data_IF_846044914400
#
_entry.id   IF_846044914400
#
_cell.length_a   1.000
_cell.length_b   1.000
_cell.length_c   1.000
_cell.angle_alpha   90.00
_cell.angle_beta   90.00
_cell.angle_gamma   90.00
#
_symmetry.space_group_name_H-M   'P 1'
#
loop_
_entity.id
_entity.type
_entity.pdbx_description
1 polymer ?
#
# COMPACT_ATOMS: atom_id res chain seq x y z
N UNK A 1 14.35 35.11 -30.76
CA UNK A 1 13.89 33.97 -29.80
C UNK A 1 13.20 33.35 -30.43
N UNK A 2 13.58 32.28 -30.78
CA UNK A 2 12.91 31.21 -31.66
C UNK A 2 11.35 30.85 -30.90
N UNK A 3 11.59 30.41 -29.94
CA UNK A 3 10.18 29.86 -29.15
C UNK A 3 9.63 30.96 -28.87
N UNK A 4 9.80 32.40 -29.37
CA UNK A 4 8.63 33.02 -29.14
C UNK A 4 7.97 34.24 -30.04
N UNK A 5 9.40 33.88 -31.16
CA UNK A 5 9.05 34.04 -32.32
C UNK A 5 7.72 33.47 -33.12
N UNK A 6 8.09 31.99 -32.57
CA UNK A 6 6.87 30.74 -33.07
C UNK A 6 5.64 30.96 -32.63
N UNK A 7 5.79 31.41 -31.01
CA UNK A 7 4.75 31.69 -30.60
C UNK A 7 3.86 32.65 -30.66
N UNK A 8 4.67 34.03 -31.11
CA UNK A 8 3.27 35.14 -31.70
C UNK A 8 3.32 34.89 -33.02
N UNK A 9 3.40 34.65 -33.80
CA UNK A 9 3.10 33.65 -35.29
C UNK A 9 2.22 33.05 -35.54
N UNK A 10 1.66 32.10 -34.17
CA UNK A 10 0.62 31.17 -34.35
C UNK A 10 -0.21 31.66 -33.39
N UNK A 11 -0.97 32.40 -32.92
CA UNK A 11 -1.81 32.65 -31.34
C UNK A 11 -2.80 31.69 -31.16
N UNK A 12 -3.48 31.14 -32.12
CA UNK A 12 -4.85 30.02 -32.50
C UNK A 12 -4.08 29.16 -31.83
N UNK A 13 -3.03 28.28 -32.74
CA UNK A 13 -2.37 27.31 -32.54
C UNK A 13 -1.97 27.36 -30.78
N UNK A 14 -1.44 28.39 -30.20
CA UNK A 14 -1.10 28.19 -28.52
C UNK A 14 -2.30 28.67 -28.09
N UNK A 15 -3.06 29.35 -28.13
CA UNK A 15 -4.42 29.46 -27.77
C UNK A 15 -5.60 27.85 -27.65
N UNK A 16 -5.40 27.12 -28.24
CA UNK A 16 -5.68 25.77 -28.31
C UNK A 16 -5.29 24.45 -27.41
N UNK A 17 -3.63 24.83 -28.08
CA UNK A 17 -2.97 24.04 -27.06
C UNK A 17 -3.05 24.37 -25.08
N UNK A 18 -3.31 25.44 -25.25
CA UNK A 18 -3.06 26.25 -23.30
C UNK A 18 -5.04 25.23 -23.12
N UNK A 19 -5.86 25.70 -23.78
CA UNK A 19 -6.90 24.97 -23.86
C UNK A 19 -7.25 24.09 -23.57
N UNK A 20 -6.43 23.08 -24.40
CA UNK A 20 -6.39 21.75 -24.25
C UNK A 20 -5.54 21.26 -23.01
N UNK A 21 -4.77 21.79 -22.45
CA UNK A 21 -4.02 21.42 -21.45
C UNK A 21 -4.36 21.97 -19.94
N UNK A 22 -5.58 22.86 -19.98
CA UNK A 22 -7.05 23.52 -18.95
C UNK A 22 -7.90 22.55 -18.99
N UNK A 23 -8.34 21.94 -19.99
CA UNK A 23 -9.42 21.13 -19.99
C UNK A 23 -8.91 19.43 -19.46
N UNK A 24 -7.49 19.09 -20.17
CA UNK A 24 -7.46 17.81 -19.57
C UNK A 24 -6.70 18.20 -17.99
N UNK A 25 -6.41 18.83 -17.47
CA UNK A 25 -5.93 19.34 -15.66
C UNK A 25 -7.09 19.49 -15.10
N UNK A 26 -8.40 20.14 -15.50
CA UNK A 26 -9.85 20.18 -14.67
C UNK A 26 -10.29 18.39 -14.46
N UNK A 27 -10.22 18.00 -16.03
CA UNK A 27 -10.67 16.47 -15.89
C UNK A 27 -10.07 15.62 -15.08
N UNK A 28 -8.47 15.76 -14.92
CA UNK A 28 -7.55 15.44 -14.25
C UNK A 28 -7.47 15.33 -12.98
N UNK A 29 -8.15 16.10 -12.58
CA UNK A 29 -8.11 17.19 -10.86
C UNK A 29 -9.34 16.36 -10.36
N UNK A 30 -10.77 16.39 -11.24
CA UNK A 30 -11.37 15.50 -10.69
C UNK A 30 -11.28 13.92 -10.89
N UNK A 31 -10.45 13.29 -11.44
CA UNK A 31 -10.20 12.17 -11.48
C UNK A 31 -9.23 11.46 -10.46
N UNK A 32 -8.64 12.47 -9.74
CA UNK A 32 -7.96 12.46 -8.08
C UNK A 32 -8.59 11.74 -7.83
N UNK A 33 -8.13 10.28 -6.97
CA UNK A 33 -8.50 9.27 -6.35
C UNK A 33 -7.57 9.98 -4.59
N UNK A 34 -8.57 10.36 -4.02
CA UNK A 34 -8.10 11.37 -2.94
C UNK A 34 -8.49 10.08 -1.96
N UNK A 35 -7.89 9.33 -1.92
CA UNK A 35 -7.78 8.38 -0.79
C UNK A 35 -7.67 9.08 0.80
N UNK A 36 -8.24 8.98 1.57
CA UNK A 36 -8.30 9.78 2.89
C UNK A 36 -7.28 9.05 4.23
N UNK A 37 -6.87 8.04 3.96
CA UNK A 37 -5.43 7.23 4.02
C UNK A 37 -5.08 6.69 3.15
N UNK A 38 -3.34 7.20 3.56
CA UNK A 38 -2.16 6.12 2.31
C UNK A 38 -3.03 4.74 2.11
N UNK A 39 -2.61 3.85 0.92
CA UNK A 39 -2.66 2.07 1.62
C UNK A 39 -1.48 2.02 2.53
N UNK A 40 -2.00 1.93 4.15
CA UNK A 40 -1.11 1.36 5.02
C UNK A 40 -1.26 -0.09 4.94
N UNK A 41 -0.60 -0.57 3.85
CA UNK A 41 -0.04 -1.94 3.96
C UNK A 41 0.82 -2.80 4.95
N UNK A 42 -0.74 -2.90 6.26
CA UNK A 42 0.63 -3.23 7.87
C UNK A 42 1.01 -4.65 7.34
N UNK A 43 1.70 -5.25 6.70
CA UNK A 43 2.23 -6.82 7.02
C UNK A 43 2.28 -7.48 8.33
N UNK A 44 0.67 -7.84 8.24
CA UNK A 44 0.67 -8.74 9.45
C UNK A 44 -0.10 -10.11 8.86
N UNK A 45 0.86 -11.12 9.57
CA UNK A 45 0.73 -12.47 9.25
C UNK A 45 0.04 -12.92 10.56
N UNK A 46 -1.60 -13.20 10.21
CA UNK A 46 -2.23 -14.29 11.60
C UNK A 46 -1.92 -15.49 10.94
N UNK A 47 -1.32 -16.39 12.33
CA UNK A 47 -1.53 -17.66 12.36
C UNK A 47 -2.66 -18.18 13.32
N UNK A 48 -3.78 -18.86 12.86
CA UNK A 48 -4.50 -19.34 14.31
C UNK A 48 -4.51 -21.08 13.75
N UNK A 49 -3.99 -21.37 15.22
CA UNK A 49 -4.63 -23.19 15.07
C UNK A 49 -5.47 -23.78 16.47
N UNK A 50 -6.11 -24.49 16.10
CA UNK A 50 -6.90 -24.91 16.87
C UNK A 50 -6.62 -26.57 17.02
N UNK A 51 -6.32 -26.78 18.59
CA UNK A 51 -5.98 -27.97 19.59
C UNK A 51 -7.25 -28.20 20.10
N UNK A 52 -7.86 -29.10 19.99
CA UNK A 52 -9.35 -29.53 20.79
C UNK A 52 -9.20 -30.53 21.76
N UNK A 53 -9.40 -29.98 23.18
CA UNK A 53 -9.08 -31.30 24.16
C UNK A 53 -8.23 -31.54 24.51
N UNK A 54 -7.01 -30.34 24.78
CA UNK A 54 -5.69 -29.98 25.22
C UNK A 54 -5.87 -29.10 26.09
N UNK A 55 -4.76 -29.00 27.70
CA UNK A 55 -4.59 -28.22 28.56
C UNK A 55 -3.92 -27.11 27.53
N UNK A 56 -3.53 -25.98 28.39
CA UNK A 56 -3.37 -24.86 27.56
C UNK A 56 -1.98 -25.18 27.52
N UNK A 57 -1.30 -25.33 28.64
CA UNK A 57 0.03 -26.01 28.49
C UNK A 57 0.93 -26.68 27.44
N UNK A 58 -0.08 -27.69 27.13
CA UNK A 58 0.29 -28.60 26.24
C UNK A 58 -0.09 -27.56 24.77
N UNK A 59 -0.84 -27.35 24.47
CA UNK A 59 -0.28 -26.09 22.74
C UNK A 59 0.30 -25.60 23.24
N UNK A 60 0.84 -24.75 24.15
CA UNK A 60 1.87 -24.11 24.15
C UNK A 60 3.13 -25.25 23.79
N UNK A 61 3.44 -25.65 24.62
CA UNK A 61 4.86 -26.68 24.09
C UNK A 61 4.85 -27.78 23.20
N UNK A 62 3.44 -28.13 22.41
CA UNK A 62 3.15 -28.88 21.35
C UNK A 62 2.95 -27.94 19.81
N UNK A 63 2.68 -26.94 19.87
CA UNK A 63 2.08 -26.20 18.86
C UNK A 63 2.61 -24.84 18.61
N UNK A 64 2.72 -23.91 19.70
CA UNK A 64 2.87 -22.14 19.73
C UNK A 64 4.47 -22.86 19.84
N UNK A 65 5.25 -23.23 20.44
CA UNK A 65 6.54 -23.03 20.89
C UNK A 65 7.31 -23.50 19.51
N UNK A 66 7.04 -24.50 18.94
CA UNK A 66 7.78 -24.98 17.24
C UNK A 66 7.43 -23.96 16.19
N UNK A 67 6.24 -23.17 16.14
CA UNK A 67 5.70 -22.69 15.43
C UNK A 67 6.30 -20.84 15.38
N UNK A 68 6.53 -20.74 16.72
CA UNK A 68 7.27 -19.74 17.25
C UNK A 68 8.92 -19.36 17.04
N UNK A 69 9.38 -21.07 17.11
CA UNK A 69 11.39 -21.33 16.46
C UNK A 69 11.15 -21.05 14.99
N UNK A 70 10.10 -21.74 14.39
CA UNK A 70 10.30 -21.51 12.50
C UNK A 70 10.34 -20.25 12.41
N UNK A 71 9.10 -19.39 12.93
CA UNK A 71 8.80 -17.91 12.71
C UNK A 71 10.17 -17.19 13.09
N UNK A 72 10.61 -17.08 13.97
CA UNK A 72 11.96 -16.51 14.83
C UNK A 72 13.38 -16.85 13.89
N UNK A 73 12.85 -17.61 12.84
CA UNK A 73 14.28 -18.11 12.01
C UNK A 73 13.93 -17.55 10.49
N UNK A 74 12.92 -17.03 10.34
CA UNK A 74 12.28 -16.24 8.80
C UNK A 74 13.25 -14.86 9.37
N UNK A 75 13.73 -13.83 8.16
CA UNK A 75 14.11 -13.11 7.82
C UNK A 75 13.28 -11.93 7.48
N UNK A 76 13.42 -11.28 8.78
CA UNK A 76 11.99 -9.68 8.74
C UNK A 76 10.82 -9.73 9.30
N UNK A 77 10.93 -11.02 9.98
CA UNK A 77 10.01 -10.65 11.50
C UNK A 77 10.01 -9.87 12.50
N UNK A 78 9.46 -8.82 12.59
CA UNK A 78 10.19 -7.95 13.53
C UNK A 78 9.32 -8.57 15.23
N UNK A 79 8.06 -8.76 15.09
CA UNK A 79 7.56 -9.17 16.18
C UNK A 79 6.57 -10.00 15.90
N UNK A 80 6.73 -10.95 17.15
CA UNK A 80 5.89 -12.73 17.06
C UNK A 80 4.90 -12.27 18.45
N UNK A 81 3.26 -12.68 17.96
CA UNK A 81 2.43 -12.70 19.41
C UNK A 81 1.90 -13.54 19.63
N UNK A 82 2.08 -14.85 20.50
CA UNK A 82 1.28 -15.83 21.13
C UNK A 82 0.66 -15.87 21.93
N UNK A 83 -0.90 -16.35 21.48
CA UNK A 83 -1.63 -16.02 22.57
C UNK A 83 -2.39 -17.59 22.61
N UNK A 84 -2.02 -18.42 23.39
CA UNK A 84 -2.67 -19.93 23.99
C UNK A 84 -3.77 -19.79 24.41
N UNK A 85 -5.07 -20.29 24.17
CA UNK A 85 -6.18 -20.33 25.32
C UNK A 85 -6.73 -22.06 25.31
#
# INVERSE_FOLDING_TARGET
MQLVDIAVKRPVAIAMFTLAVLLFGMVSLGRLSVNLLPELAYPTLTIRTDYTGAAPAEVEQLVSKPIEETIGTVKGVRTVKSISR
#
